data_IF_434382465944
#
_entry.id   IF_434382465944
#
_cell.length_a   1.000
_cell.length_b   1.000
_cell.length_c   1.000
_cell.angle_alpha   90.00
_cell.angle_beta   90.00
_cell.angle_gamma   90.00
#
_symmetry.space_group_name_H-M   'P 1'
#
loop_
_entity.id
_entity.type
_entity.pdbx_description
1 polymer ?
#
# COMPACT_ATOMS: atom_id res chain seq x y z
N UNK A 1 38.89 20.38 -55.48
CA UNK A 1 38.08 20.47 -54.48
C UNK A 1 37.34 19.68 -53.09
N UNK A 2 37.61 19.44 -51.86
CA UNK A 2 37.73 18.50 -50.84
C UNK A 2 36.74 19.55 -50.57
N UNK A 3 35.48 18.59 -49.68
CA UNK A 3 34.33 19.26 -48.70
C UNK A 3 34.71 19.35 -47.39
N UNK A 4 35.00 19.62 -46.37
CA UNK A 4 35.84 20.09 -45.08
C UNK A 4 34.79 18.75 -43.98
N UNK A 5 35.72 17.90 -43.28
CA UNK A 5 35.10 17.51 -42.03
C UNK A 5 34.76 18.55 -41.09
N UNK A 6 33.73 18.58 -40.31
CA UNK A 6 33.34 18.96 -38.95
C UNK A 6 33.40 18.03 -38.31
N UNK A 7 34.39 17.84 -36.77
CA UNK A 7 34.13 17.58 -35.48
C UNK A 7 34.27 18.46 -34.31
N UNK A 8 33.71 18.08 -33.66
CA UNK A 8 33.93 18.63 -32.07
C UNK A 8 32.70 20.35 -31.71
N UNK A 9 32.13 19.88 -30.99
CA UNK A 9 31.80 19.03 -29.58
C UNK A 9 31.03 19.89 -29.21
N UNK A 10 29.68 19.67 -28.53
CA UNK A 10 28.96 20.22 -27.80
C UNK A 10 29.27 19.03 -26.33
N UNK A 11 29.62 19.49 -25.30
CA UNK A 11 29.58 19.06 -23.88
C UNK A 11 28.23 17.80 -23.64
N UNK A 12 28.70 17.08 -23.70
CA UNK A 12 27.90 15.28 -22.28
C UNK A 12 28.68 16.42 -21.08
N UNK A 13 26.93 16.93 -20.62
CA UNK A 13 26.93 16.39 -19.00
C UNK A 13 27.23 15.22 -18.65
N UNK A 14 28.72 14.66 -18.37
CA UNK A 14 29.02 13.87 -17.23
C UNK A 14 29.19 14.38 -16.02
N UNK A 15 28.41 13.88 -15.42
CA UNK A 15 28.65 14.00 -13.74
C UNK A 15 28.05 15.39 -12.96
N UNK A 16 26.93 14.87 -13.09
CA UNK A 16 25.89 15.50 -11.75
C UNK A 16 25.62 13.91 -10.94
N UNK A 17 27.05 14.26 -9.81
CA UNK A 17 26.83 12.57 -9.16
C UNK A 17 25.44 12.72 -8.24
N UNK A 18 24.01 12.12 -8.74
CA UNK A 18 23.11 12.02 -8.02
C UNK A 18 23.97 11.05 -6.78
N UNK A 19 23.97 11.91 -5.51
CA UNK A 19 24.16 11.29 -3.98
C UNK A 19 22.57 10.23 -3.92
N UNK A 20 22.66 8.84 -4.55
CA UNK A 20 21.52 7.54 -3.95
C UNK A 20 21.89 7.60 -2.46
N UNK A 21 21.20 8.75 -1.44
CA UNK A 21 21.25 8.15 -0.21
C UNK A 21 20.61 6.72 -0.18
N UNK A 22 21.86 5.74 0.46
CA UNK A 22 22.08 4.03 0.75
C UNK A 22 20.47 4.07 1.50
N UNK A 23 20.17 4.94 2.34
CA UNK A 23 19.37 4.74 3.42
C UNK A 23 17.79 4.73 3.46
N UNK A 24 17.32 4.76 2.09
CA UNK A 24 15.63 4.87 1.72
C UNK A 24 15.95 3.67 0.32
N UNK A 25 15.19 2.41 0.34
CA UNK A 25 15.11 1.90 -0.72
C UNK A 25 13.92 2.51 -1.79
N UNK A 26 14.25 3.02 -3.20
CA UNK A 26 13.36 3.98 -3.69
C UNK A 26 12.29 4.18 -4.32
N UNK A 27 11.67 2.94 -3.09
CA UNK A 27 9.67 2.30 -3.51
C UNK A 27 9.49 3.03 -2.25
N UNK A 28 9.99 3.36 -1.25
CA UNK A 28 9.06 3.71 0.12
C UNK A 28 9.03 5.01 0.39
N UNK A 29 7.86 5.69 0.70
CA UNK A 29 7.40 7.20 1.48
C UNK A 29 7.31 6.83 2.57
N UNK A 30 7.08 7.90 3.54
CA UNK A 30 6.87 8.60 4.53
C UNK A 30 5.73 9.80 5.31
N UNK A 31 4.83 9.84 5.21
CA UNK A 31 3.85 11.12 5.54
C UNK A 31 4.54 11.20 7.42
N UNK A 32 5.20 12.42 7.28
CA UNK A 32 5.25 12.87 8.61
C UNK A 32 4.15 12.81 9.77
N UNK A 33 4.74 12.18 10.78
CA UNK A 33 3.30 11.79 12.06
C UNK A 33 2.35 10.90 11.46
N UNK A 34 2.44 9.98 10.71
CA UNK A 34 1.41 9.23 9.89
C UNK A 34 2.29 7.68 9.67
N UNK A 35 1.92 7.59 8.32
CA UNK A 35 1.78 6.17 7.84
C UNK A 35 3.02 6.04 6.82
N UNK A 36 3.78 5.14 6.89
CA UNK A 36 4.58 4.80 5.80
C UNK A 36 4.55 3.87 4.50
N UNK A 37 4.89 3.73 3.54
CA UNK A 37 3.82 3.22 2.41
C UNK A 37 5.13 2.97 0.97
N UNK A 38 4.58 2.38 0.12
CA UNK A 38 5.23 1.76 -1.11
C UNK A 38 4.96 2.41 -1.93
N UNK A 39 5.37 3.36 -2.97
CA UNK A 39 5.28 3.62 -4.38
C UNK A 39 5.59 3.16 -5.84
N UNK A 40 4.77 3.06 -6.65
CA UNK A 40 5.13 2.83 -8.13
C UNK A 40 4.50 3.51 -9.35
N UNK A 41 5.63 3.71 -9.85
CA UNK A 41 5.44 4.46 -10.96
C UNK A 41 5.81 4.05 -12.29
N UNK A 42 5.42 4.52 -13.39
CA UNK A 42 6.26 4.17 -14.91
C UNK A 42 7.65 4.39 -15.15
N UNK A 43 8.09 3.12 -15.48
CA UNK A 43 9.32 3.84 -15.73
C UNK A 43 9.68 3.24 -17.32
N UNK A 44 11.13 4.06 -17.66
CA UNK A 44 10.99 3.96 -19.11
C UNK A 44 11.31 2.57 -19.84
N UNK A 45 11.03 2.26 -21.11
CA UNK A 45 11.34 0.92 -21.51
C UNK A 45 12.71 0.71 -21.75
N UNK A 46 13.89 1.39 -21.48
CA UNK A 46 15.08 1.47 -22.14
C UNK A 46 16.08 1.33 -20.47
N UNK A 47 15.53 0.23 -20.10
CA UNK A 47 16.33 0.05 -18.76
C UNK A 47 17.66 -0.49 -18.42
N UNK A 48 18.79 0.69 -18.97
CA UNK A 48 20.15 -0.33 -18.91
C UNK A 48 20.39 -0.77 -17.80
N UNK A 49 21.46 -1.74 -18.48
CA UNK A 49 22.39 -2.58 -17.44
C UNK A 49 22.71 -2.18 -16.05
N UNK A 50 22.03 -2.15 -14.73
CA UNK A 50 22.89 -1.37 -13.80
C UNK A 50 21.65 -0.75 -12.51
N UNK A 51 20.24 -0.63 -13.17
CA UNK A 51 19.44 -0.14 -11.90
C UNK A 51 18.79 -1.12 -11.38
N UNK A 52 18.42 -0.64 -9.93
CA UNK A 52 18.02 -2.10 -9.00
C UNK A 52 17.03 -2.01 -8.95
N UNK A 53 16.55 -3.34 -9.42
CA UNK A 53 14.65 -3.81 -9.37
C UNK A 53 14.41 -4.22 -7.94
N UNK A 54 13.07 -3.16 -7.59
CA UNK A 54 12.52 -3.71 -6.34
C UNK A 54 12.49 -5.41 -6.31
N UNK A 55 12.09 -5.36 -4.75
CA UNK A 55 11.80 -7.30 -4.57
C UNK A 55 10.53 -6.95 -4.61
N UNK A 56 9.61 -8.38 -4.30
CA UNK A 56 7.94 -8.45 -4.29
C UNK A 56 8.10 -8.11 -2.70
N UNK A 57 8.80 -8.41 -1.61
CA UNK A 57 8.52 -8.15 -0.25
C UNK A 57 10.43 -7.08 -0.37
N UNK A 58 9.73 -6.33 0.34
CA UNK A 58 11.18 -5.44 0.82
C UNK A 58 11.71 -5.96 1.71
N UNK A 59 10.76 -6.14 2.66
CA UNK A 59 11.55 -6.96 3.82
C UNK A 59 11.10 -8.22 4.37
N UNK A 60 11.41 -9.44 3.61
CA UNK A 60 10.68 -10.92 3.92
C UNK A 60 10.90 -10.92 5.25
N UNK A 61 11.97 -10.61 5.91
CA UNK A 61 12.07 -11.41 7.31
C UNK A 61 10.74 -10.81 8.08
N UNK A 62 10.71 -9.36 7.99
CA UNK A 62 9.38 -8.79 9.02
C UNK A 62 8.50 -8.98 8.50
N UNK A 63 8.21 -9.54 6.97
CA UNK A 63 6.97 -9.73 6.45
C UNK A 63 6.24 -11.61 7.32
N UNK A 64 7.50 -12.21 7.13
CA UNK A 64 7.10 -13.79 7.41
C UNK A 64 7.08 -13.62 9.24
N UNK A 65 8.14 -12.75 10.00
CA UNK A 65 7.87 -12.77 11.07
C UNK A 65 6.40 -12.40 11.64
N UNK A 66 6.25 -11.22 11.20
CA UNK A 66 5.17 -10.42 11.56
C UNK A 66 3.67 -11.38 11.45
N UNK A 67 3.69 -12.26 9.88
CA UNK A 67 2.56 -13.24 9.95
C UNK A 67 2.81 -14.24 11.21
N UNK A 68 3.77 -14.73 11.99
CA UNK A 68 4.03 -15.63 13.12
C UNK A 68 3.40 -14.57 14.01
N UNK A 69 3.55 -13.49 14.39
CA UNK A 69 2.91 -12.89 15.46
C UNK A 69 1.09 -13.17 15.34
N UNK A 70 0.95 -12.47 14.02
CA UNK A 70 -0.39 -12.52 14.06
C UNK A 70 -0.88 -14.05 13.86
N UNK A 71 0.06 -14.90 13.94
CA UNK A 71 -0.70 -16.16 14.11
C UNK A 71 -0.36 -16.84 15.91
N UNK A 72 0.55 -16.59 16.61
CA UNK A 72 0.51 -16.05 17.95
C UNK A 72 -0.50 -15.21 18.65
N UNK A 73 -1.06 -14.04 18.15
CA UNK A 73 -2.33 -13.62 18.36
C UNK A 73 -3.38 -14.12 18.39
N UNK A 74 -3.48 -14.78 17.58
CA UNK A 74 -4.75 -15.49 17.34
C UNK A 74 -4.94 -16.83 18.23
N UNK A 75 -3.72 -17.61 18.05
CA UNK A 75 -3.47 -18.79 18.98
C UNK A 75 -2.56 -18.74 20.38
N UNK A 76 -3.34 -17.42 20.95
CA UNK A 76 -2.60 -17.27 22.48
C UNK A 76 -2.63 -17.87 23.66
N UNK A 77 -3.67 -19.12 23.40
CA UNK A 77 -4.29 -19.93 24.24
C UNK A 77 -3.93 -21.26 24.05
N UNK A 78 -3.22 -21.41 23.19
CA UNK A 78 -2.71 -22.64 22.51
C UNK A 78 -1.01 -23.09 23.00
N UNK A 79 -0.80 -23.56 24.02
CA UNK A 79 1.34 -23.67 24.50
C UNK A 79 1.91 -24.37 23.00
N UNK A 80 0.52 -24.69 22.62
CA UNK A 80 1.67 -25.81 21.40
C UNK A 80 1.77 -24.80 19.62
N UNK A 81 0.72 -24.28 19.96
CA UNK A 81 1.16 -23.36 18.64
C UNK A 81 2.10 -22.17 18.89
N UNK A 82 1.93 -21.78 20.13
CA UNK A 82 3.12 -20.90 21.04
C UNK A 82 4.61 -21.41 20.79
N UNK A 83 5.04 -21.91 20.94
CA UNK A 83 6.28 -23.29 20.38
C UNK A 83 6.51 -23.20 19.22
N UNK A 84 5.06 -24.13 18.34
CA UNK A 84 5.79 -24.03 16.97
C UNK A 84 6.06 -22.51 16.19
N UNK A 85 5.35 -21.63 16.53
CA UNK A 85 5.89 -20.06 16.05
C UNK A 85 6.68 -19.83 16.35
N UNK A 86 7.49 -20.03 17.35
CA UNK A 86 8.93 -19.92 17.91
C UNK A 86 9.86 -20.56 17.71
N UNK A 87 9.46 -22.31 16.90
CA UNK A 87 10.30 -22.87 16.17
C UNK A 87 10.62 -22.14 14.68
N UNK A 88 9.00 -21.71 14.17
CA UNK A 88 9.04 -21.12 13.02
C UNK A 88 9.77 -19.80 12.89
N UNK A 89 9.49 -18.90 13.61
CA UNK A 89 10.67 -17.19 14.09
C UNK A 89 11.86 -17.90 13.90
N UNK A 90 12.42 -18.78 14.35
CA UNK A 90 13.82 -19.28 14.63
C UNK A 90 14.05 -19.73 12.75
N UNK A 91 13.79 -20.48 12.47
CA UNK A 91 13.47 -20.99 11.14
C UNK A 91 13.89 -19.97 10.49
N UNK A 92 12.94 -18.80 10.20
CA UNK A 92 12.49 -17.75 9.34
C UNK A 92 13.99 -16.80 9.54
N UNK A 93 14.28 -16.51 10.38
CA UNK A 93 15.55 -15.73 11.09
C UNK A 93 17.31 -16.39 10.23
N UNK A 94 17.23 -18.00 10.45
CA UNK A 94 18.23 -18.71 9.81
C UNK A 94 18.22 -18.30 8.92
N UNK A 95 16.99 -18.46 7.76
CA UNK A 95 16.64 -18.55 6.28
C UNK A 95 17.10 -17.25 6.09
N UNK A 96 17.25 -16.00 6.59
CA UNK A 96 16.63 -14.77 6.33
C UNK A 96 18.87 -14.66 6.03
N UNK A 97 19.27 -14.86 7.25
CA UNK A 97 20.45 -14.66 7.62
C UNK A 97 21.76 -15.22 6.80
N UNK A 98 21.36 -16.80 6.45
CA UNK A 98 21.72 -17.71 5.36
C UNK A 98 21.57 -17.54 3.90
N UNK A 99 20.23 -17.39 3.71
CA UNK A 99 20.23 -16.94 2.12
C UNK A 99 20.14 -15.53 1.93
N UNK A 100 20.82 -15.43 1.08
CA UNK A 100 20.82 -13.38 0.58
C UNK A 100 19.04 -13.92 0.26
N UNK A 101 18.19 -12.57 0.46
CA UNK A 101 17.09 -12.31 -0.13
C UNK A 101 17.04 -12.08 -1.52
N UNK A 102 18.06 -12.02 -2.33
CA UNK A 102 18.00 -12.17 -3.36
C UNK A 102 17.58 -13.08 -4.00
N UNK A 103 18.09 -14.82 -3.59
CA UNK A 103 17.82 -16.04 -4.19
C UNK A 103 16.71 -16.24 -4.13
N UNK A 104 15.40 -16.08 -3.63
CA UNK A 104 14.54 -16.44 -3.54
C UNK A 104 13.14 -15.62 -3.60
N UNK A 105 13.71 -14.23 -3.34
CA UNK A 105 12.20 -13.18 -3.84
C UNK A 105 12.52 -12.43 -4.99
N UNK A 106 10.95 -12.84 -5.77
CA UNK A 106 11.18 -12.61 -6.97
C UNK A 106 11.29 -10.64 -6.65
N UNK A 107 11.71 -10.43 -8.44
CA UNK A 107 11.94 -8.94 -8.72
C UNK A 107 10.96 -8.43 -9.73
N UNK A 108 10.38 -7.01 -8.85
CA UNK A 108 9.37 -6.73 -9.37
C UNK A 108 9.98 -5.50 -10.83
N UNK A 109 9.56 -5.53 -12.34
CA UNK A 109 9.62 -5.01 -13.23
C UNK A 109 9.38 -3.18 -13.54
N UNK A 110 8.43 -2.92 -12.29
CA UNK A 110 8.09 -1.73 -12.32
C UNK A 110 8.20 -0.89 -11.52
N UNK A 111 9.65 -0.51 -10.67
CA UNK A 111 9.83 0.56 -9.74
C UNK A 111 11.43 0.36 -9.99
N UNK A 112 12.16 1.60 -11.17
CA UNK A 112 13.60 1.26 -10.82
C UNK A 112 13.93 3.02 -10.28
N UNK A 113 15.34 3.01 -9.94
CA UNK A 113 15.84 4.36 -9.87
C UNK A 113 15.34 5.91 -11.19
N UNK A 114 14.63 5.42 -12.16
CA UNK A 114 14.31 6.41 -13.09
C UNK A 114 12.68 6.16 -13.46
N UNK A 115 12.08 7.22 -13.60
CA UNK A 115 10.96 7.10 -14.10
C UNK A 115 10.55 7.75 -15.96
N UNK A 116 9.71 7.80 -16.18
CA UNK A 116 9.07 7.68 -17.65
C UNK A 116 8.85 9.20 -17.71
N UNK A 117 9.55 9.79 -18.72
CA UNK A 117 9.63 11.13 -19.24
C UNK A 117 7.91 11.83 -19.78
N UNK A 118 6.95 11.51 -18.30
CA UNK A 118 5.53 12.07 -18.60
C UNK A 118 5.19 13.18 -18.38
N UNK A 119 4.17 14.12 -18.67
CA UNK A 119 4.26 15.31 -18.59
C UNK A 119 3.64 15.26 -17.09
N UNK A 120 4.19 16.32 -16.61
CA UNK A 120 3.83 17.17 -14.98
C UNK A 120 2.29 17.11 -14.77
N UNK A 121 1.58 16.45 -13.63
CA UNK A 121 0.13 16.58 -13.61
C UNK A 121 -0.90 15.51 -14.49
N UNK A 122 -0.50 14.47 -14.89
CA UNK A 122 -0.61 13.82 -16.36
C UNK A 122 -1.21 12.39 -15.60
N UNK A 123 -0.34 11.74 -14.61
CA UNK A 123 -1.17 10.50 -14.06
C UNK A 123 -1.98 10.56 -12.77
N UNK A 124 -2.84 9.77 -13.22
CA UNK A 124 -3.99 9.11 -11.61
C UNK A 124 -2.79 8.71 -10.23
N UNK A 125 -2.96 9.52 -9.39
CA UNK A 125 -3.33 8.26 -8.33
C UNK A 125 -3.70 7.43 -7.70
N UNK A 126 -3.74 6.32 -7.54
CA UNK A 126 -4.22 5.01 -7.00
C UNK A 126 -3.96 5.35 -6.00
N UNK A 127 -4.83 4.83 -4.65
CA UNK A 127 -4.21 4.68 -3.23
C UNK A 127 -4.78 3.39 -2.61
N UNK A 128 -3.89 2.24 -2.82
CA UNK A 128 -3.97 1.01 -2.41
C UNK A 128 -4.29 0.91 -0.78
N UNK A 129 -5.08 0.15 -0.51
CA UNK A 129 -5.13 -0.41 0.84
C UNK A 129 -5.17 -1.80 1.23
N UNK A 130 -4.35 -2.32 2.11
CA UNK A 130 -4.27 -3.81 1.99
C UNK A 130 -5.32 -4.44 2.75
N UNK A 131 -5.12 -5.77 3.18
CA UNK A 131 -6.26 -6.81 3.66
C UNK A 131 -6.07 -6.66 5.17
N UNK A 132 -7.42 -7.36 6.50
CA UNK A 132 -6.54 -7.50 7.51
C UNK A 132 -5.35 -8.88 7.55
N UNK A 133 -3.96 -8.43 8.22
CA UNK A 133 -3.18 -9.01 8.17
C UNK A 133 -2.30 -9.04 7.46
N UNK A 134 -2.22 -8.49 6.91
CA UNK A 134 -1.21 -8.07 5.33
C UNK A 134 -0.55 -7.05 5.77
N UNK A 135 0.45 -6.56 4.79
CA UNK A 135 1.22 -4.99 5.45
C UNK A 135 1.71 -4.62 4.29
N UNK A 136 0.53 -4.21 2.66
CA UNK A 136 0.75 -3.86 2.06
C UNK A 136 1.69 -4.99 0.85
N UNK A 137 3.22 -5.06 1.33
CA UNK A 137 4.39 -6.06 0.03
C UNK A 137 3.39 -7.02 -0.36
N UNK A 138 2.52 -7.89 0.10
CA UNK A 138 1.86 -8.92 -0.82
C UNK A 138 0.72 -8.71 -1.88
N UNK A 139 0.53 -7.61 -2.15
CA UNK A 139 -0.11 -6.69 -3.41
C UNK A 139 1.16 -6.06 -4.03
N UNK A 140 2.24 -5.89 -4.03
CA UNK A 140 3.30 -5.35 -4.61
C UNK A 140 3.17 -5.97 -6.30
N UNK A 141 2.97 -6.93 -6.36
CA UNK A 141 2.83 -7.60 -7.32
C UNK A 141 1.86 -6.61 -8.37
N UNK A 142 0.28 -6.79 -8.01
CA UNK A 142 -1.01 -6.59 -8.59
C UNK A 142 -0.38 -4.44 -8.45
N UNK A 143 0.16 -3.87 -7.05
CA UNK A 143 0.29 -2.24 -7.45
C UNK A 143 1.77 -2.43 -9.06
N UNK A 144 2.59 -2.75 -8.89
CA UNK A 144 3.48 -3.07 -9.79
C UNK A 144 2.59 -3.41 -11.55
N UNK A 145 1.60 -4.22 -11.32
CA UNK A 145 0.41 -4.33 -13.15
C UNK A 145 -0.24 -2.78 -12.86
N UNK A 146 -0.87 -2.50 -12.20
CA UNK A 146 -1.91 -1.56 -11.84
C UNK A 146 -1.21 -0.26 -12.78
N UNK A 147 0.11 0.17 -12.08
CA UNK A 147 1.26 0.99 -12.97
C UNK A 147 1.15 1.50 -14.20
N UNK A 148 1.20 0.17 -14.65
CA UNK A 148 1.39 -0.20 -16.28
C UNK A 148 0.15 -0.59 -16.68
N UNK A 149 -0.80 -1.29 -16.58
CA UNK A 149 -1.74 -1.30 -16.88
C UNK A 149 -2.70 -0.57 -17.43
N UNK A 150 -3.09 0.54 -16.43
CA UNK A 150 -3.73 1.45 -16.54
C UNK A 150 -3.06 2.43 -17.62
N UNK A 151 -4.05 2.78 -18.84
CA UNK A 151 -3.56 2.98 -20.04
C UNK A 151 -3.41 4.48 -19.56
N UNK A 152 -2.33 5.04 -20.31
CA UNK A 152 -1.31 6.51 -20.13
C UNK A 152 -0.06 5.80 -18.66
N UNK A 153 0.02 4.83 -17.80
CA UNK A 153 -0.23 5.11 -16.78
C UNK A 153 -0.69 5.49 -15.52
N UNK A 154 -0.15 4.68 -14.27
CA UNK A 154 -0.31 5.32 -13.26
C UNK A 154 0.37 5.10 -11.80
N UNK A 155 0.73 6.42 -11.03
CA UNK A 155 1.51 6.20 -9.51
C UNK A 155 -0.01 5.38 -9.15
N UNK A 156 0.91 4.41 -8.28
CA UNK A 156 0.31 3.51 -7.32
C UNK A 156 1.16 4.05 -5.48
N UNK A 157 -0.03 4.32 -4.61
CA UNK A 157 0.67 4.59 -3.55
C UNK A 157 -0.13 3.53 -2.70
N UNK A 158 0.60 2.16 -2.13
CA UNK A 158 0.22 1.38 -1.71
C UNK A 158 0.65 2.02 0.16
N UNK A 159 -0.21 1.37 0.98
CA UNK A 159 -0.20 2.20 2.21
C UNK A 159 0.16 1.38 3.61
N UNK A 160 0.91 1.67 4.41
CA UNK A 160 1.51 0.17 5.30
C UNK A 160 0.53 0.70 6.43
N UNK A 161 -0.65 0.29 6.88
CA UNK A 161 -1.70 0.80 8.23
C UNK A 161 -1.48 0.50 9.46
N UNK A 162 -1.06 1.49 10.12
CA UNK A 162 -0.65 1.51 11.86
C UNK A 162 -1.81 1.66 12.70
N UNK A 163 -2.66 0.62 12.19
CA UNK A 163 -4.38 1.19 12.72
C UNK A 163 -4.29 -0.70 13.60
N UNK A 164 -2.80 -1.30 14.03
CA UNK A 164 -2.89 -2.82 14.75
C UNK A 164 -3.55 -3.90 13.62
N UNK A 165 -4.12 -3.68 12.12
CA UNK A 165 -4.77 -4.65 11.41
C UNK A 165 -3.60 -5.62 10.14
N UNK A 166 -2.08 -4.37 10.57
CA UNK A 166 -1.09 -5.27 9.70
C UNK A 166 -0.42 -6.50 10.30
N UNK A 167 -0.03 -7.22 9.92
CA UNK A 167 1.17 -8.27 10.46
C UNK A 167 2.19 -7.37 10.92
N UNK A 168 2.83 -6.43 9.56
CA UNK A 168 3.86 -5.43 10.61
C UNK A 168 3.56 -4.06 10.54
N UNK A 169 3.99 -3.41 11.32
CA UNK A 169 3.31 -1.85 11.14
C UNK A 169 4.72 -1.18 11.94
N UNK A 170 4.91 -0.11 11.54
CA UNK A 170 5.52 0.53 12.40
C UNK A 170 5.54 2.10 12.73
N UNK A 171 5.39 2.66 14.00
CA UNK A 171 5.40 4.16 14.40
C UNK A 171 6.38 5.04 13.38
N UNK A 172 5.98 6.75 14.09
CA UNK A 172 6.98 7.64 13.80
C UNK A 172 8.36 6.98 13.87
N UNK A 173 8.18 6.65 15.39
CA UNK A 173 9.65 6.21 15.91
C UNK A 173 10.39 5.07 15.53
N UNK A 174 9.57 4.28 14.70
CA UNK A 174 9.97 2.55 14.00
C UNK A 174 9.83 1.38 15.54
N UNK A 175 9.22 1.76 16.09
CA UNK A 175 8.21 0.70 17.19
C UNK A 175 7.71 -0.19 16.50
N UNK A 176 7.29 -0.98 16.62
CA UNK A 176 6.74 -2.47 16.03
C UNK A 176 4.96 -2.09 16.62
N UNK A 177 3.96 -1.97 15.86
CA UNK A 177 2.73 -1.84 16.00
C UNK A 177 2.60 -3.34 15.97
N UNK A 178 2.09 -3.53 17.34
CA UNK A 178 1.69 -5.45 17.35
C UNK A 178 0.11 -5.31 16.72
N UNK A 179 0.14 -6.90 15.80
CA UNK A 179 -1.48 -7.19 15.53
C UNK A 179 -2.90 -7.37 16.56
N UNK A 180 -3.80 -6.63 16.76
CA UNK A 180 -4.44 -6.51 17.43
C UNK A 180 -5.64 -7.31 16.96
N UNK A 181 -5.56 -8.49 17.68
CA UNK A 181 -6.79 -10.00 16.89
C UNK A 181 -8.55 -9.02 17.96
N UNK A 182 -9.24 -9.59 17.20
CA UNK A 182 -10.75 -9.56 17.50
C UNK A 182 -10.85 -9.94 19.22
N UNK A 183 -11.45 -8.38 20.04
CA UNK A 183 -11.31 -9.06 21.43
C UNK A 183 -12.17 -9.79 21.92
N UNK A 184 -11.37 -11.34 22.42
CA UNK A 184 -12.64 -12.40 23.12
C UNK A 184 -13.30 -11.99 24.81
N UNK A 185 -14.50 -11.68 24.74
CA UNK A 185 -14.94 -11.78 25.61
C UNK A 185 -14.85 -10.02 26.27
N UNK A 186 -14.90 -8.98 25.57
CA UNK A 186 -14.93 -7.64 25.83
C UNK A 186 -16.60 -7.18 25.18
N UNK A 187 -17.21 -6.49 26.08
CA UNK A 187 -18.49 -5.94 26.30
C UNK A 187 -18.55 -5.45 24.97
N UNK A 188 -17.75 -4.96 24.41
CA UNK A 188 -18.19 -4.54 23.40
C UNK A 188 -17.11 -4.74 21.88
N UNK A 189 -17.37 -5.81 21.72
CA UNK A 189 -16.33 -6.52 19.70
C UNK A 189 -16.85 -5.16 19.00
N UNK A 190 -17.69 -4.73 18.99
CA UNK A 190 -18.36 -3.75 18.14
C UNK A 190 -17.72 -2.57 17.37
N UNK A 191 -16.80 -2.18 18.40
CA UNK A 191 -15.63 -0.62 18.09
C UNK A 191 -14.79 -1.36 17.55
N UNK A 192 -13.85 -2.58 17.05
CA UNK A 192 -12.55 -2.05 16.80
C UNK A 192 -12.44 -2.39 15.69
N UNK A 193 -13.01 -2.62 14.35
CA UNK A 193 -12.76 -3.10 13.55
C UNK A 193 -13.44 -1.54 12.44
N UNK A 194 -14.33 -1.14 12.86
CA UNK A 194 -14.63 0.17 12.58
C UNK A 194 -13.97 0.96 12.66
N UNK A 195 -13.32 1.35 14.13
CA UNK A 195 -12.07 1.82 14.77
C UNK A 195 -10.67 1.99 13.75
N UNK A 196 -10.44 1.08 13.35
CA UNK A 196 -8.93 0.50 12.44
C UNK A 196 -9.74 1.00 10.66
N UNK A 197 -11.20 0.71 10.43
CA UNK A 197 -11.29 1.36 8.86
C UNK A 197 -11.36 3.05 9.07
N UNK A 198 -11.81 3.32 10.11
CA UNK A 198 -11.57 5.01 9.85
C UNK A 198 -10.20 5.60 9.98
N UNK A 199 -9.32 4.75 10.99
CA UNK A 199 -8.36 5.06 10.99
C UNK A 199 -7.45 4.80 9.54
N UNK A 200 -7.39 4.00 8.73
CA UNK A 200 -7.14 3.58 7.69
C UNK A 200 -7.37 4.38 6.67
N UNK A 201 -8.84 4.81 6.88
CA UNK A 201 -9.04 5.92 6.09
C UNK A 201 -8.45 7.19 5.85
N UNK A 202 -8.49 7.57 7.05
CA UNK A 202 -7.68 8.96 7.52
C UNK A 202 -5.99 8.81 6.93
N UNK A 203 -5.05 7.77 7.43
CA UNK A 203 -3.93 7.37 6.68
C UNK A 203 -4.18 7.24 5.05
N UNK A 204 -4.74 6.55 4.20
CA UNK A 204 -5.29 7.07 3.23
C UNK A 204 -5.56 8.91 1.92
N UNK A 205 -5.97 8.84 3.48
CA UNK A 205 -6.15 10.41 2.87
C UNK A 205 -4.79 11.86 3.49
N UNK A 206 -3.93 11.29 4.33
CA UNK A 206 -2.70 11.51 4.36
C UNK A 206 -1.75 11.41 3.64
N UNK A 207 -1.40 10.47 2.72
CA UNK A 207 -0.93 9.91 1.96
C UNK A 207 -1.14 10.60 0.90
N UNK A 208 -2.74 11.14 0.34
CA UNK A 208 -3.42 11.86 -0.75
C UNK A 208 -2.52 13.52 -0.33
N UNK A 209 -3.19 13.56 0.73
CA UNK A 209 -2.48 15.17 1.02
C UNK A 209 -1.25 15.18 0.98
N UNK A 210 -0.15 14.41 1.27
CA UNK A 210 1.09 14.03 1.13
C UNK A 210 1.83 14.27 -0.03
N UNK A 211 1.28 13.61 -0.76
CA UNK A 211 1.76 13.58 -2.02
C UNK A 211 1.32 14.41 -3.54
N UNK A 212 -0.37 14.89 -3.06
CA UNK A 212 -0.69 15.80 -3.83
C UNK A 212 0.23 17.13 -3.59
N UNK A 213 0.39 17.50 -2.18
CA UNK A 213 1.16 18.80 -1.92
C UNK A 213 2.81 18.51 -2.58
N UNK A 214 3.37 17.70 -2.49
CA UNK A 214 4.62 17.53 -3.04
C UNK A 214 4.54 17.83 -4.69
N UNK A 215 3.35 17.26 -4.93
CA UNK A 215 3.32 17.30 -6.81
C UNK A 215 2.50 19.13 -7.13
N UNK A 216 2.15 20.00 -6.14
CA UNK A 216 2.23 21.00 -6.18
C UNK A 216 3.15 22.11 -6.06
N UNK A 217 4.81 21.76 -5.92
CA UNK A 217 5.50 22.45 -5.70
C UNK A 217 6.39 22.51 -3.93
N UNK A 218 5.86 21.12 -3.11
CA UNK A 218 6.21 21.32 -1.45
C UNK A 218 7.91 20.41 -1.65
N UNK A 219 8.67 21.03 -1.41
CA UNK A 219 9.91 19.80 -1.96
C UNK A 219 10.05 19.03 -0.61
N UNK A 220 10.73 17.61 -0.58
CA UNK A 220 11.09 17.09 0.56
C UNK A 220 12.25 17.05 -0.23
N UNK A 221 13.19 15.92 1.16
CA UNK A 221 14.76 15.48 0.87
C UNK A 221 14.77 14.40 0.11
N UNK A 222 13.81 13.80 -0.59
CA UNK A 222 13.67 12.96 -1.55
C UNK A 222 13.68 13.61 -2.82
N UNK A 223 14.59 13.43 -3.62
CA UNK A 223 14.55 14.39 -4.78
C UNK A 223 13.92 13.14 -6.18
N UNK A 224 13.48 12.02 -5.78
CA UNK A 224 12.99 10.35 -6.87
C UNK A 224 11.24 11.21 -6.11
N UNK A 225 11.27 11.16 -5.18
CA UNK A 225 9.84 11.43 -4.55
C UNK A 225 9.06 12.34 -4.82
N UNK A 226 10.27 13.75 -5.28
CA UNK A 226 9.58 15.45 -5.63
C UNK A 226 9.08 14.47 -7.46
N UNK A 227 9.89 14.21 -7.63
CA UNK A 227 9.77 13.58 -9.24
C UNK A 227 8.67 13.18 -9.50
N UNK A 228 8.40 11.64 -8.55
CA UNK A 228 7.40 10.91 -8.98
C UNK A 228 5.92 11.58 -8.50
N UNK A 229 5.93 12.47 -7.71
CA UNK A 229 4.73 13.55 -7.07
C UNK A 229 4.35 14.29 -8.07
N UNK A 230 5.20 15.13 -8.56
CA UNK A 230 4.88 15.59 -9.95
C UNK A 230 4.39 15.35 -10.59
N UNK A 231 4.10 14.48 -11.12
CA UNK A 231 3.34 13.87 -12.00
C UNK A 231 2.02 13.50 -12.09
N UNK A 232 1.67 13.13 -10.51
CA UNK A 232 0.49 13.12 -10.05
C UNK A 232 -0.84 14.42 -10.75
N UNK A 233 -1.62 13.70 -11.36
CA UNK A 233 -3.10 14.96 -11.21
C UNK A 233 -3.68 14.90 -10.47
N UNK A 234 -3.92 15.87 -9.44
CA UNK A 234 -5.03 15.58 -8.09
C UNK A 234 -6.23 15.73 -8.35
N UNK A 235 -6.82 15.63 -9.69
CA UNK A 235 -8.25 15.25 -9.59
C UNK A 235 -8.42 14.00 -10.22
N UNK A 236 -7.59 13.05 -9.80
CA UNK A 236 -7.68 11.87 -10.57
C UNK A 236 -7.33 10.72 -9.93
N UNK A 237 -7.78 10.86 -8.38
CA UNK A 237 -7.99 10.04 -7.40
C UNK A 237 -8.29 8.89 -7.50
N UNK A 238 -7.96 7.60 -7.63
CA UNK A 238 -8.37 6.62 -7.60
C UNK A 238 -8.05 5.45 -6.65
N UNK A 239 -9.07 5.87 -4.91
CA UNK A 239 -8.90 4.89 -4.02
C UNK A 239 -8.94 3.17 -4.39
N UNK A 240 -8.33 2.46 -4.39
CA UNK A 240 -8.36 0.85 -4.45
C UNK A 240 -8.12 0.19 -3.00
N UNK A 241 -9.11 -0.86 -2.84
CA UNK A 241 -8.88 -1.83 -1.79
C UNK A 241 -9.31 -3.30 -1.56
N UNK A 242 -8.33 -4.16 -0.62
CA UNK A 242 -8.56 -5.70 -0.97
C UNK A 242 -9.22 -6.17 0.35
N UNK A 243 -9.90 -6.57 0.88
CA UNK A 243 -10.46 -7.41 1.79
C UNK A 243 -11.44 -6.02 2.82
N UNK A 244 -10.18 -6.22 3.91
CA UNK A 244 -10.55 -5.23 5.00
C UNK A 244 -10.14 -3.70 4.35
N UNK A 245 -9.27 -3.68 3.08
CA UNK A 245 -8.95 -2.35 2.47
C UNK A 245 -10.14 -2.18 1.61
N UNK A 246 -11.24 -2.67 0.99
CA UNK A 246 -12.17 -2.61 0.27
C UNK A 246 -13.21 -2.12 1.27
N UNK A 247 -13.30 -2.61 2.68
CA UNK A 247 -14.18 -1.58 3.68
C UNK A 247 -13.89 -0.15 4.14
N UNK A 248 -12.20 0.23 3.95
CA UNK A 248 -11.57 0.76 3.94
C UNK A 248 -11.65 2.21 2.99
N UNK A 249 -11.84 1.94 1.27
CA UNK A 249 -12.00 2.67 0.38
C UNK A 249 -13.88 2.76 0.40
N UNK A 250 -14.66 2.22 1.13
CA UNK A 250 -16.01 2.46 1.23
C UNK A 250 -15.93 3.35 1.96
N UNK A 251 -15.61 3.56 3.63
CA UNK A 251 -15.19 4.72 4.51
C UNK A 251 -14.81 5.71 3.92
N UNK A 252 -13.91 5.51 3.23
CA UNK A 252 -12.94 7.24 2.45
C UNK A 252 -14.10 7.90 1.93
N UNK A 253 -14.49 7.05 0.90
CA UNK A 253 -15.09 7.12 -0.42
C UNK A 253 -16.64 8.07 0.64
N UNK A 254 -17.29 7.57 1.65
CA UNK A 254 -18.10 7.76 2.01
C UNK A 254 -18.69 8.77 2.93
N UNK A 255 -16.90 9.13 4.02
CA UNK A 255 -16.77 10.41 5.56
C UNK A 255 -15.51 10.82 5.23
N UNK A 256 -14.28 9.83 5.02
CA UNK A 256 -12.80 10.59 4.34
C UNK A 256 -12.65 11.86 3.97
N UNK A 257 -12.85 11.19 2.85
CA UNK A 257 -12.28 12.06 1.57
C UNK A 257 -13.81 12.58 0.90
N UNK A 258 -14.70 12.47 1.67
CA UNK A 258 -15.99 13.14 1.00
C UNK A 258 -16.28 14.43 0.35
N UNK A 259 -14.97 15.01 0.73
CA UNK A 259 -15.03 16.62 0.17
C UNK A 259 -14.59 16.34 -1.14
N UNK A 260 -13.73 15.27 -1.27
CA UNK A 260 -12.49 14.87 -3.13
C UNK A 260 -13.74 14.34 -3.78
N UNK A 261 -14.76 13.31 -3.30
CA UNK A 261 -15.61 13.09 -3.80
C UNK A 261 -16.81 14.14 -4.62
N UNK A 262 -17.06 14.80 -3.69
CA UNK A 262 -17.81 16.34 -3.76
C UNK A 262 -17.36 16.98 -5.02
N UNK A 263 -15.68 17.34 -5.04
CA UNK A 263 -15.09 18.16 -5.92
C UNK A 263 -14.61 17.28 -7.11
N UNK A 264 -15.30 16.04 -7.03
CA UNK A 264 -14.85 15.45 -8.40
C UNK A 264 -13.66 14.82 -8.40
N UNK A 265 -12.69 15.13 -7.61
CA UNK A 265 -11.07 14.60 -7.33
C UNK A 265 -11.07 13.29 -7.59
N UNK A 266 -12.08 12.49 -6.81
CA UNK A 266 -12.46 11.10 -6.85
C UNK A 266 -13.10 10.35 -7.83
N UNK A 267 -12.95 10.16 -8.92
CA UNK A 267 -13.80 9.40 -10.10
C UNK A 267 -14.39 8.30 -10.19
N UNK A 268 -13.57 7.57 -9.71
CA UNK A 268 -14.22 6.26 -9.04
C UNK A 268 -13.87 5.41 -8.16
N UNK A 269 -14.16 4.19 -7.72
CA UNK A 269 -13.40 3.04 -6.53
C UNK A 269 -13.37 1.95 -6.84
N UNK A 270 -12.46 1.22 -6.18
CA UNK A 270 -12.52 -0.31 -6.57
C UNK A 270 -12.47 -0.99 -4.81
N UNK A 271 -13.15 -1.82 -5.04
CA UNK A 271 -13.42 -2.95 -3.98
C UNK A 271 -13.51 -3.97 -4.49
N UNK A 272 -12.17 -4.65 -3.91
CA UNK A 272 -11.72 -5.95 -3.87
C UNK A 272 -11.93 -6.86 -2.83
N UNK A 273 -12.92 -8.47 -3.16
CA UNK A 273 -13.38 -8.94 -2.19
C UNK A 273 -13.71 -8.03 -0.77
N UNK A 274 -14.23 -6.66 -0.79
CA UNK A 274 -14.45 -6.20 0.36
C UNK A 274 -15.38 -6.72 1.45
N UNK A 275 -14.41 -6.97 2.70
CA UNK A 275 -14.86 -7.61 3.87
C UNK A 275 -15.75 -6.45 4.53
N UNK A 276 -16.92 -6.30 4.92
CA UNK A 276 -17.86 -5.17 5.02
C UNK A 276 -18.66 -5.73 6.59
N UNK A 277 -18.29 -6.79 6.96
CA UNK A 277 -19.21 -7.95 8.00
C UNK A 277 -18.46 -8.38 8.85
N UNK A 278 -18.84 -8.45 9.94
CA UNK A 278 -17.92 -9.14 11.43
C UNK A 278 -18.55 -9.56 12.15
N UNK A 279 -18.47 -10.97 12.12
CA UNK A 279 -19.11 -12.23 12.98
C UNK A 279 -18.25 -12.15 14.39
N UNK A 280 -18.11 -11.74 15.23
CA UNK A 280 -17.59 -12.22 16.66
C UNK A 280 -17.35 -13.41 17.19
N UNK A 281 -16.32 -13.47 17.39
CA UNK A 281 -15.79 -14.55 17.92
C UNK A 281 -16.19 -15.41 19.45
N UNK A 282 -17.19 -13.98 20.05
CA UNK A 282 -17.72 -14.09 21.55
C UNK A 282 -19.20 -14.68 21.67
N UNK A 283 -19.42 -15.11 19.91
CA UNK A 283 -21.03 -15.71 19.74
C UNK A 283 -21.82 -14.33 19.96
N UNK A 284 -21.61 -13.27 20.11
CA UNK A 284 -22.50 -11.83 19.63
C UNK A 284 -23.21 -11.36 18.66
N UNK A 285 -24.27 -11.33 18.04
CA UNK A 285 -24.86 -10.64 16.82
C UNK A 285 -23.49 -10.07 15.88
N UNK A 286 -23.57 -10.56 14.71
CA UNK A 286 -22.31 -10.07 13.64
C UNK A 286 -23.15 -8.67 13.43
N UNK A 287 -22.12 -7.62 12.77
CA UNK A 287 -22.35 -6.46 12.88
C UNK A 287 -21.68 -5.80 11.35
N UNK A 288 -22.23 -4.82 10.36
CA UNK A 288 -22.17 -4.21 9.30
C UNK A 288 -21.19 -3.22 9.59
N UNK A 289 -20.07 -2.96 8.40
CA UNK A 289 -19.05 -1.45 8.86
C UNK A 289 -18.40 -1.34 7.21
N UNK A 290 -18.32 -0.19 7.13
CA UNK A 290 -18.25 1.09 7.95
C UNK A 290 -19.72 1.41 7.58
N UNK A 291 -20.26 1.72 8.93
CA UNK A 291 -21.51 2.58 8.79
C UNK A 291 -22.27 3.04 8.07
N UNK A 292 -21.51 4.27 7.76
CA UNK A 292 -22.03 5.21 6.56
C UNK A 292 -21.78 5.04 5.46
N UNK A 293 -21.32 3.56 4.93
CA UNK A 293 -21.23 3.11 3.62
C UNK A 293 -22.96 2.61 3.55
N UNK A 294 -23.35 1.90 4.25
CA UNK A 294 -24.14 0.92 4.30
C UNK A 294 -25.77 2.11 4.65
N UNK A 295 -25.15 3.25 5.35
CA UNK A 295 -26.67 3.69 5.50
C UNK A 295 -27.13 4.95 3.95
N UNK A 296 -25.43 5.51 3.66
CA UNK A 296 -25.92 6.10 2.56
C UNK A 296 -25.71 5.71 1.22
N UNK A 297 -24.86 4.50 1.02
CA UNK A 297 -23.91 4.21 -0.25
C UNK A 297 -22.88 4.77 -0.18
N UNK A 298 -21.70 4.28 -0.92
CA UNK A 298 -20.56 5.19 -1.55
C UNK A 298 -20.90 5.73 -2.68
N UNK A 299 -20.40 7.53 -2.41
CA UNK A 299 -20.95 8.11 -3.26
C UNK A 299 -20.30 8.69 -4.52
N UNK A 300 -19.19 7.54 -5.05
CA UNK A 300 -18.67 7.74 -6.68
C UNK A 300 -19.17 6.21 -7.18
N UNK A 301 -19.11 6.20 -8.42
CA UNK A 301 -19.32 5.27 -9.18
C UNK A 301 -18.10 4.27 -8.47
N UNK A 302 -18.76 2.53 -8.87
CA UNK A 302 -17.87 1.92 -7.34
C UNK A 302 -17.89 0.29 -8.26
N UNK A 303 -16.66 0.20 -8.51
CA UNK A 303 -16.68 -1.71 -9.24
C UNK A 303 -15.96 -2.49 -8.12
N UNK A 304 -17.06 -3.30 -7.88
CA UNK A 304 -16.89 -4.39 -6.63
C UNK A 304 -16.29 -5.22 -7.39
N UNK A 305 -15.52 -5.92 -7.34
CA UNK A 305 -14.29 -7.30 -7.59
C UNK A 305 -14.75 -8.61 -6.68
N UNK A 306 -15.33 -9.44 -6.85
CA UNK A 306 -15.51 -10.24 -5.47
C UNK A 306 -14.96 -11.98 -6.54
N UNK A 307 -14.51 -12.98 -5.61
CA UNK A 307 -14.51 -13.68 -5.76
C UNK A 307 -15.48 -15.05 -5.02
N UNK A 308 -15.48 -16.08 -5.84
CA UNK A 308 -16.45 -16.37 -5.39
C UNK A 308 -16.92 -17.47 -4.33
N UNK A 309 -16.04 -18.13 -4.07
CA UNK A 309 -16.10 -18.89 -2.41
C UNK A 309 -16.06 -17.57 -1.13
N UNK A 310 -14.99 -16.32 -1.26
CA UNK A 310 -15.36 -15.20 -0.12
C UNK A 310 -16.88 -14.92 -0.21
N UNK A 311 -17.52 -14.56 -1.04
CA UNK A 311 -18.51 -14.40 -1.45
C UNK A 311 -19.89 -14.79 -0.88
N UNK A 312 -19.23 -16.40 -0.82
CA UNK A 312 -20.22 -17.87 -0.06
C UNK A 312 -20.29 -17.74 1.17
N UNK A 313 -19.39 -16.90 2.30
CA UNK A 313 -18.92 -17.03 3.62
C UNK A 313 -19.98 -16.27 4.20
N UNK A 314 -20.53 -17.00 5.19
CA UNK A 314 -21.82 -16.53 6.09
C UNK A 314 -21.94 -14.83 6.23
N UNK A 315 -20.42 -14.30 7.16
CA UNK A 315 -20.45 -12.98 7.42
C UNK A 315 -20.77 -12.41 5.76
N UNK A 316 -20.33 -12.90 4.53
CA UNK A 316 -20.52 -11.65 3.22
C UNK A 316 -21.81 -11.86 2.73
N UNK A 317 -22.56 -12.94 2.65
CA UNK A 317 -23.97 -13.17 2.44
C UNK A 317 -24.33 -12.46 3.61
N UNK A 318 -24.10 -11.51 5.08
CA UNK A 318 -24.80 -10.98 5.88
C UNK A 318 -24.84 -9.83 5.70
N UNK A 319 -23.90 -9.31 4.88
CA UNK A 319 -23.20 -8.09 4.44
C UNK A 319 -24.08 -7.41 3.38
N UNK A 320 -24.40 -8.41 2.48
CA UNK A 320 -25.19 -7.87 1.43
C UNK A 320 -27.00 -7.62 1.72
#
# INVERSE_FOLDING_TARGET
KRVPEVREGLPLLRNAGVFVDKRFELSKYRVPGSVEGRIFYPVESEVGQGLKQTKWFADFERYATGQLDVGRALFRRSRVMQIVASILEWMVKIIAHVLPSRLFVPKLSSTYDCVEPVEEGSLPLVVFSHGLTGNGDENAMLCSALTREIVGGAIVAEVHHQDGSACEAVDEYGHKIPYIPDPIGSPDPRDLRPKQVRQRANEMNSVIEYLCAIGSGEERSDPLLNRVARLIDPRRIIPVGYSFGGATVAEYCSTVGLKRVEDKCVPCAVLMDPWTYVTPRDGSQGFRFPEKAHDRGIQVPTLTLSSEEFTKSPDMQAAT
#
